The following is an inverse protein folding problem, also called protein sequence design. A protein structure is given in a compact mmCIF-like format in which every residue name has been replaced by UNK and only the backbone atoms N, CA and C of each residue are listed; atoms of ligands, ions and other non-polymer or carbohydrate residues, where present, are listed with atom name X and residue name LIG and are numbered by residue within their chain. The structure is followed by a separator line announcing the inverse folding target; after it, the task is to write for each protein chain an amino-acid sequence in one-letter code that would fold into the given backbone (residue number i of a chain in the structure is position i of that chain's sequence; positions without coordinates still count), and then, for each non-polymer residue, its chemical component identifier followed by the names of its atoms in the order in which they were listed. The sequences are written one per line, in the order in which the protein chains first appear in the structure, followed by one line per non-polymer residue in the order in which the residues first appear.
data_IF_082635587698
#
_entry.id   IF_082635587698
#
_cell.length_a   1.000
_cell.length_b   1.000
_cell.length_c   1.000
_cell.angle_alpha   90.00
_cell.angle_beta   90.00
_cell.angle_gamma   90.00
#
_symmetry.space_group_name_H-M   'P 1'
#
loop_
_entity.id
_entity.type
_entity.pdbx_description
1 polymer ?
#
# COMPACT_ATOMS: atom_id res chain seq x y z
N UNK A 1 -25.96 0.05 15.94
CA UNK A 1 -25.80 -1.04 15.15
C UNK A 1 -24.54 -1.08 14.26
N UNK A 2 -23.10 -1.17 14.32
CA UNK A 2 -22.37 -1.91 14.21
C UNK A 2 -20.81 -1.79 14.83
N UNK A 3 -20.50 -1.59 16.08
CA UNK A 3 -19.15 -1.48 16.67
C UNK A 3 -18.67 -2.42 17.07
N UNK A 4 -19.22 -3.43 16.98
CA UNK A 4 -18.68 -5.04 17.28
C UNK A 4 -17.28 -5.59 16.46
N UNK A 5 -17.72 -5.31 15.10
CA UNK A 5 -16.82 -5.90 14.01
C UNK A 5 -15.83 -5.03 13.54
N UNK A 6 -15.25 -3.78 14.09
CA UNK A 6 -14.20 -3.21 14.28
C UNK A 6 -13.42 -3.50 14.98
N UNK A 7 -13.77 -4.19 16.31
CA UNK A 7 -13.03 -4.09 17.47
C UNK A 7 -12.47 -5.77 17.11
N UNK A 8 -12.89 -6.54 16.45
CA UNK A 8 -12.11 -7.92 16.04
C UNK A 8 -11.21 -7.77 14.52
N UNK A 9 -11.80 -6.52 13.67
CA UNK A 9 -10.19 -6.44 12.88
C UNK A 9 -9.39 -5.99 13.35
N UNK A 10 -9.49 -4.92 14.34
CA UNK A 10 -8.29 -4.40 14.60
C UNK A 10 -7.58 -4.81 15.37
N UNK A 11 -7.45 -6.06 16.40
CA UNK A 11 -7.07 -6.85 17.47
C UNK A 11 -5.32 -7.07 16.98
N UNK A 12 -5.02 -7.93 15.31
CA UNK A 12 -3.93 -8.26 14.90
C UNK A 12 -3.04 -6.95 14.65
N UNK A 13 -3.53 -5.77 14.18
CA UNK A 13 -3.05 -4.34 14.34
C UNK A 13 -2.21 -3.75 15.21
N UNK A 14 -3.24 -3.97 16.20
CA UNK A 14 -2.62 -3.92 17.86
C UNK A 14 -1.18 -4.75 18.04
N UNK A 15 -1.75 -6.02 18.03
CA UNK A 15 -0.14 -7.08 17.78
C UNK A 15 0.62 -6.81 17.31
N UNK A 16 0.56 -6.30 16.23
CA UNK A 16 1.84 -5.80 15.29
C UNK A 16 2.02 -4.70 16.17
N UNK A 17 2.01 -3.70 15.88
CA UNK A 17 2.26 -2.47 16.56
C UNK A 17 3.03 -2.42 17.94
N UNK A 18 2.54 -3.27 18.89
CA UNK A 18 3.51 -3.81 20.35
C UNK A 18 4.37 -4.86 19.97
N UNK A 19 4.51 -5.57 18.66
CA UNK A 19 5.61 -6.45 18.69
C UNK A 19 6.28 -5.64 18.15
N UNK A 20 6.23 -4.36 16.88
CA UNK A 20 7.00 -3.67 16.56
C UNK A 20 8.12 -2.60 17.19
N UNK A 21 7.04 -2.14 18.27
CA UNK A 21 7.85 -0.95 19.83
C UNK A 21 8.81 -1.73 20.34
N UNK A 22 8.78 -3.27 20.58
CA UNK A 22 9.71 -3.90 20.97
C UNK A 22 11.30 -4.66 19.71
N UNK A 23 10.60 -4.69 18.89
CA UNK A 23 11.65 -5.17 17.84
C UNK A 23 12.50 -3.93 17.47
N UNK A 24 12.08 -2.65 17.24
CA UNK A 24 12.91 -1.69 17.19
C UNK A 24 14.18 -1.34 17.93
N UNK A 25 14.45 -1.12 19.11
CA UNK A 25 15.75 -1.05 19.78
C UNK A 25 16.36 -2.50 19.91
N UNK A 26 16.12 -3.57 19.17
CA UNK A 26 16.64 -4.49 19.09
C UNK A 26 17.40 -4.82 17.46
N UNK A 27 17.08 -4.15 16.90
CA UNK A 27 17.86 -4.34 15.12
C UNK A 27 18.64 -2.60 15.21
N UNK A 28 19.78 -2.73 14.79
CA UNK A 28 20.54 -1.62 14.25
C UNK A 28 19.98 -0.63 13.31
N UNK A 29 19.70 0.28 13.44
CA UNK A 29 18.90 1.25 12.62
C UNK A 29 19.47 1.21 10.84
N UNK A 30 20.55 0.91 10.90
CA UNK A 30 21.55 1.06 9.85
C UNK A 30 21.16 -0.54 8.53
N UNK A 31 21.18 -1.01 9.31
CA UNK A 31 20.88 -2.58 8.70
C UNK A 31 19.43 -2.43 7.88
N UNK A 32 19.09 -3.19 6.79
CA UNK A 32 18.16 -3.25 6.10
C UNK A 32 17.16 -3.50 6.51
N UNK A 33 16.93 -4.52 7.78
CA UNK A 33 15.50 -4.67 8.34
C UNK A 33 15.35 -3.45 9.27
N UNK A 34 16.56 -2.57 10.10
CA UNK A 34 16.31 -1.78 10.92
C UNK A 34 15.72 -0.27 10.04
N UNK A 35 16.02 -0.37 8.90
CA UNK A 35 15.14 0.51 7.77
C UNK A 35 13.77 0.37 7.51
N UNK A 36 13.84 -0.99 7.07
CA UNK A 36 12.48 -1.55 6.88
C UNK A 36 11.02 -1.81 8.43
N UNK A 37 11.82 -1.72 9.33
CA UNK A 37 11.15 -1.41 10.79
C UNK A 37 10.53 0.02 10.30
N UNK A 38 11.57 1.43 10.38
CA UNK A 38 11.60 2.24 10.87
C UNK A 38 10.81 3.01 9.68
N UNK A 39 10.46 2.90 8.54
CA UNK A 39 9.71 2.77 7.47
C UNK A 39 7.92 2.38 7.71
N UNK A 40 8.15 1.11 8.81
CA UNK A 40 7.02 1.07 8.55
C UNK A 40 6.44 1.09 10.17
N UNK A 41 6.84 1.96 11.03
CA UNK A 41 7.21 2.96 12.14
C UNK A 41 6.44 3.71 11.88
N UNK A 42 6.94 4.61 10.66
CA UNK A 42 6.37 6.45 10.13
C UNK A 42 5.22 5.98 9.38
N UNK A 43 4.74 4.86 8.74
CA UNK A 43 3.61 4.60 8.58
C UNK A 43 2.56 4.13 9.35
N UNK A 44 2.62 3.72 10.63
CA UNK A 44 2.00 2.90 11.08
C UNK A 44 -0.01 4.13 11.46
N UNK A 45 0.45 5.35 11.31
CA UNK A 45 -0.94 6.11 11.33
C UNK A 45 -1.50 5.77 9.95
N UNK A 46 -1.22 5.19 8.94
CA UNK A 46 -2.08 5.01 7.66
C UNK A 46 -2.86 3.67 7.83
N UNK A 47 -1.91 2.54 8.86
CA UNK A 47 -2.07 1.28 9.08
C UNK A 47 -3.00 1.16 10.16
N UNK A 48 -3.25 2.55 10.88
CA UNK A 48 -4.50 2.48 11.88
C UNK A 48 -5.52 3.38 11.20
N UNK A 49 -5.56 4.23 10.37
CA UNK A 49 -6.22 5.53 9.30
C UNK A 49 -7.98 4.90 9.23
N UNK A 50 -7.72 3.25 8.58
CA UNK A 50 -8.95 2.33 8.70
C UNK A 50 -9.41 1.96 9.31
N UNK A 51 -8.99 2.13 10.75
CA UNK A 51 -9.81 1.60 12.07
C UNK A 51 -10.92 3.29 12.70
N UNK A 52 -10.24 4.12 12.21
CA UNK A 52 -11.02 5.08 12.45
C UNK A 52 -11.89 5.39 11.10
N UNK A 53 -12.00 5.69 10.17
CA UNK A 53 -13.14 5.49 9.28
C UNK A 53 -13.20 3.96 8.21
N UNK A 54 -14.24 3.88 8.39
CA UNK A 54 -14.76 2.65 7.71
C UNK A 54 -15.40 2.43 6.17
N UNK A 55 -15.08 3.95 5.53
CA UNK A 55 -15.04 3.88 4.04
C UNK A 55 -13.78 3.15 3.57
N UNK A 56 -12.09 3.32 4.37
CA UNK A 56 -11.11 3.20 3.77
C UNK A 56 -11.12 1.62 4.26
N UNK A 57 -10.42 1.13 2.27
CA UNK A 57 -10.28 -0.64 2.89
C UNK A 57 -9.13 -1.17 3.78
N UNK A 58 -8.79 -1.79 3.66
CA UNK A 58 -7.26 -2.46 4.35
C UNK A 58 -6.56 -2.84 3.35
N UNK A 59 -7.28 -3.16 2.44
CA UNK A 59 -6.49 -3.61 1.36
C UNK A 59 -6.17 -3.12 0.08
N UNK A 60 -4.65 -2.71 -0.28
CA UNK A 60 -4.35 -1.97 -1.26
C UNK A 60 -4.77 -2.84 -2.77
N UNK A 61 -5.35 -3.80 -2.94
CA UNK A 61 -5.54 -5.18 -3.70
C UNK A 61 -6.19 -3.90 -5.32
N UNK A 62 -7.17 -3.31 -5.04
CA UNK A 62 -7.69 -2.30 -6.09
C UNK A 62 -6.51 -1.44 -6.58
N UNK A 63 -5.54 -0.78 -5.98
CA UNK A 63 -4.80 0.32 -6.01
C UNK A 63 -3.51 -0.88 -6.95
N UNK A 64 -3.23 -2.24 -6.54
CA UNK A 64 -2.10 -2.82 -6.96
C UNK A 64 -2.79 -3.31 -8.33
N UNK A 65 -4.27 -3.82 -8.18
CA UNK A 65 -4.76 -4.16 -9.76
C UNK A 65 -4.79 -3.20 -10.59
N UNK A 66 -4.92 -2.09 -10.59
CA UNK A 66 -4.97 -1.09 -11.25
C UNK A 66 -3.76 -0.39 -12.14
N UNK A 67 -2.79 -0.85 -11.06
CA UNK A 67 -0.90 -0.21 -11.81
C UNK A 67 -0.37 -1.68 -12.16
N UNK A 68 -0.82 -3.30 -12.01
CA UNK A 68 -0.78 -4.02 -12.39
C UNK A 68 -0.42 -4.11 -14.22
N UNK A 69 -1.19 -3.54 -14.59
CA UNK A 69 -1.61 -3.34 -16.35
C UNK A 69 -0.42 -2.37 -16.95
N UNK A 70 -0.44 -1.40 -16.04
CA UNK A 70 0.99 -0.43 -16.35
C UNK A 70 2.41 -0.92 -16.09
N UNK A 71 2.48 -1.86 -15.16
CA UNK A 71 3.91 -2.05 -14.59
C UNK A 71 4.47 -3.48 -15.85
N UNK A 72 3.23 -4.26 -15.86
CA UNK A 72 3.70 -5.03 -17.00
C UNK A 72 3.81 -4.80 -18.54
N UNK A 73 3.09 -3.76 -18.46
CA UNK A 73 3.12 -3.09 -20.36
C UNK A 73 4.32 -2.06 -20.32
N UNK A 74 4.97 -1.59 -19.33
CA UNK A 74 6.03 -0.68 -19.38
C UNK A 74 7.32 -1.90 -19.37
N UNK A 75 7.22 -3.84 -19.13
CA UNK A 75 7.95 -4.28 -19.84
C UNK A 75 7.70 -5.14 -20.70
N UNK A 76 6.67 -4.60 -21.60
CA UNK A 76 6.04 -5.27 -22.80
C UNK A 76 6.54 -3.82 -23.96
N UNK A 77 7.08 -2.86 -24.05
CA UNK A 77 6.53 -1.87 -24.49
C UNK A 77 8.59 -1.34 -24.24
N UNK A 78 9.50 -1.78 -23.84
CA UNK A 78 10.77 -1.66 -24.06
C UNK A 78 10.77 -0.16 -25.06
N UNK A 79 10.05 -0.54 -26.09
CA UNK A 79 10.79 0.79 -26.95
C UNK A 79 9.37 1.93 -27.19
N UNK A 80 8.20 1.68 -26.24
CA UNK A 80 7.88 3.33 -26.17
C UNK A 80 8.45 4.38 -25.64
N UNK A 81 9.44 5.31 -25.39
CA UNK A 81 10.58 5.53 -25.06
C UNK A 81 9.98 7.30 -25.35
N UNK A 82 9.22 7.20 -26.02
CA UNK A 82 8.36 8.01 -27.14
C UNK A 82 6.88 8.88 -26.16
N UNK A 83 7.55 9.77 -25.99
CA UNK A 83 6.04 10.86 -25.18
C UNK A 83 4.87 10.66 -25.75
N UNK A 84 4.71 10.45 -27.24
CA UNK A 84 3.79 10.14 -27.54
C UNK A 84 3.18 9.13 -27.35
N UNK A 85 3.97 7.86 -27.15
CA UNK A 85 3.11 6.46 -26.60
C UNK A 85 3.15 6.22 -25.20
N UNK A 86 3.85 7.07 -24.49
CA UNK A 86 3.53 7.35 -22.86
C UNK A 86 1.90 7.78 -23.24
N UNK A 87 1.63 8.73 -23.52
CA UNK A 87 0.14 9.56 -24.08
C UNK A 87 -0.78 8.80 -24.66
N UNK A 88 -0.54 8.00 -25.54
CA UNK A 88 -1.74 6.82 -25.93
C UNK A 88 -1.72 5.91 -24.76
N UNK A 89 -1.23 5.24 -23.95
CA UNK A 89 -1.48 4.47 -23.19
C UNK A 89 -1.82 5.21 -21.79
N UNK A 90 -1.69 5.89 -21.29
CA UNK A 90 -2.23 6.91 -19.88
C UNK A 90 -3.46 6.97 -20.57
N UNK A 91 -3.90 7.21 -21.79
CA UNK A 91 -5.58 7.62 -22.10
C UNK A 91 -6.20 6.12 -22.60
N UNK A 92 -5.75 5.13 -22.94
CA UNK A 92 -6.32 4.07 -22.53
C UNK A 92 -6.92 3.73 -20.89
N UNK A 93 -5.51 3.78 -20.25
CA UNK A 93 -5.84 3.09 -18.69
C UNK A 93 -6.83 4.09 -17.94
N UNK A 94 -6.97 5.10 -18.55
CA UNK A 94 -7.59 6.64 -18.19
C UNK A 94 -9.48 6.34 -18.45
N UNK A 95 -9.72 5.21 -19.46
CA UNK A 95 -10.85 4.98 -19.78
C UNK A 95 -11.11 3.16 -18.99
N UNK A 96 -10.24 2.60 -18.65
CA UNK A 96 -10.66 1.30 -18.18
C UNK A 96 -10.94 1.64 -16.83
N UNK A 97 -10.91 2.76 -15.90
CA UNK A 97 -11.15 3.27 -14.58
C UNK A 97 -12.78 3.90 -14.22
N UNK A 98 -13.10 3.69 -16.06
CA UNK A 98 -14.36 5.18 -15.53
C UNK A 98 -15.43 3.67 -15.57
N UNK A 99 -15.50 2.59 -15.20
CA UNK A 99 -16.70 1.52 -14.67
C UNK A 99 -16.26 0.64 -13.09
#
# INVERSE_FOLDING_TARGET
MNNSAFQTLSAPCLIIRAWLDKALPQVPPTSATGKALHCLNNESTKLTAYLKDSRLKIDNNGAENLIRPFVMGRKNWLFSASVKGVKASANLYSFDREC
#
